data_IF_972730031560
#
_entry.id   IF_972730031560
#
_cell.length_a   1.000
_cell.length_b   1.000
_cell.length_c   1.000
_cell.angle_alpha   90.00
_cell.angle_beta   90.00
_cell.angle_gamma   90.00
#
_symmetry.space_group_name_H-M   'P 1'
#
loop_
_entity.id
_entity.type
_entity.pdbx_description
1 polymer ?
#
# COMPACT_ATOMS: atom_id res chain seq x y z
N UNK A 1 -7.83 -17.62 0.95
CA UNK A 1 -6.36 -16.97 0.98
C UNK A 1 -6.43 -16.69 2.78
N UNK A 2 -5.03 -17.49 2.77
CA UNK A 2 -4.71 -17.94 3.89
C UNK A 2 -3.83 -16.86 5.11
N UNK A 3 -3.91 -16.75 6.14
CA UNK A 3 -3.14 -15.83 7.10
C UNK A 3 -2.08 -16.21 7.99
N UNK A 4 -0.84 -15.75 7.63
CA UNK A 4 -0.08 -15.85 8.81
C UNK A 4 0.18 -15.00 9.70
N UNK A 5 -0.18 -15.26 10.95
CA UNK A 5 0.50 -14.01 11.96
C UNK A 5 1.93 -13.97 12.53
N UNK A 6 2.54 -12.97 12.32
CA UNK A 6 3.92 -12.63 12.51
C UNK A 6 4.05 -12.13 14.05
N UNK A 7 4.53 -12.94 14.84
CA UNK A 7 4.89 -12.12 16.17
C UNK A 7 5.78 -11.46 16.43
N UNK A 8 5.44 -9.98 16.85
CA UNK A 8 6.02 -8.69 17.10
C UNK A 8 5.47 -7.74 18.57
N UNK A 9 5.28 -8.56 19.14
CA UNK A 9 4.32 -8.25 20.72
C UNK A 9 3.68 -7.12 19.86
N UNK A 10 3.48 -6.10 20.47
CA UNK A 10 2.49 -5.07 20.15
C UNK A 10 2.43 -4.85 18.48
N UNK A 11 3.29 -4.98 17.89
CA UNK A 11 3.77 -4.87 16.52
C UNK A 11 3.53 -5.77 15.85
N UNK A 12 2.88 -6.90 16.42
CA UNK A 12 2.25 -8.19 15.75
C UNK A 12 1.27 -7.66 14.29
N UNK A 13 1.30 -8.18 13.41
CA UNK A 13 0.46 -8.39 12.38
C UNK A 13 0.42 -9.70 11.43
N UNK A 14 -0.79 -9.66 10.45
CA UNK A 14 -1.03 -10.80 9.55
C UNK A 14 -0.63 -10.58 8.24
N UNK A 15 0.18 -11.58 7.71
CA UNK A 15 0.39 -11.36 6.53
C UNK A 15 -0.97 -12.06 5.48
N UNK A 16 -1.81 -11.65 4.88
CA UNK A 16 -2.57 -12.29 3.79
C UNK A 16 -2.06 -13.11 2.73
N UNK A 17 -2.01 -14.65 2.03
CA UNK A 17 -1.27 -14.72 1.18
C UNK A 17 -2.82 -15.28 0.49
N UNK A 18 -2.66 -15.04 -0.89
CA UNK A 18 -3.67 -15.68 -2.21
C UNK A 18 -3.90 -15.20 -3.31
N UNK A 19 -4.53 -15.96 -4.11
CA UNK A 19 -4.47 -15.26 -5.62
C UNK A 19 -5.63 -14.81 -5.51
N UNK A 20 -5.44 -13.35 -6.39
CA UNK A 20 -6.11 -12.43 -7.03
C UNK A 20 -6.73 -11.59 -5.55
N UNK A 21 -5.97 -11.43 -4.75
CA UNK A 21 -6.20 -10.58 -3.40
C UNK A 21 -6.66 -9.30 -3.47
N UNK A 22 -6.09 -8.53 -4.62
CA UNK A 22 -5.50 -7.26 -4.34
C UNK A 22 -6.52 -6.36 -4.76
N UNK A 23 -7.62 -6.79 -5.31
CA UNK A 23 -8.79 -6.04 -5.25
C UNK A 23 -9.54 -6.43 -3.27
N UNK A 24 -8.95 -6.83 -2.20
CA UNK A 24 -9.47 -6.52 -1.34
C UNK A 24 -9.10 -6.01 -0.42
N UNK A 25 -7.62 -5.01 -0.97
CA UNK A 25 -6.56 -4.17 -0.08
C UNK A 25 -7.67 -2.92 0.47
N UNK A 26 -8.56 -2.83 0.07
CA UNK A 26 -9.55 -0.90 0.75
C UNK A 26 -10.03 -1.59 1.85
N UNK A 27 -10.88 -3.12 1.16
CA UNK A 27 -11.88 -3.15 2.66
C UNK A 27 -11.13 -3.79 3.60
N UNK A 28 -9.88 -4.27 3.26
CA UNK A 28 -8.95 -4.79 4.20
C UNK A 28 -8.62 -3.40 5.06
N UNK A 29 -8.18 -2.46 4.50
CA UNK A 29 -7.54 -0.87 4.99
C UNK A 29 -8.71 -0.37 6.64
N UNK A 30 -9.67 -0.76 6.21
CA UNK A 30 -11.36 -0.20 6.79
C UNK A 30 -10.38 -0.39 8.36
N UNK A 31 -9.82 -2.43 8.39
CA UNK A 31 -10.04 -2.48 9.75
C UNK A 31 -9.09 -1.73 10.22
N UNK A 32 -8.04 -1.24 9.95
CA UNK A 32 -6.42 -1.25 10.16
C UNK A 32 -6.32 0.80 10.60
N UNK A 33 -7.32 1.69 10.13
CA UNK A 33 -7.36 3.13 9.75
C UNK A 33 -8.64 3.64 10.14
N UNK A 34 -8.71 4.69 10.68
CA UNK A 34 -10.22 5.57 10.86
C UNK A 34 -9.79 6.59 10.05
N UNK A 35 -8.64 6.82 9.78
CA UNK A 35 -8.16 8.08 8.91
C UNK A 35 -8.44 7.90 7.18
N UNK A 36 -9.09 8.55 6.99
CA UNK A 36 -9.57 8.60 5.31
C UNK A 36 -8.21 8.67 4.09
N UNK A 37 -7.31 9.38 4.59
CA UNK A 37 -5.91 10.30 3.81
C UNK A 37 -5.42 8.79 3.79
N UNK A 38 -5.42 8.38 2.70
CA UNK A 38 -4.13 7.24 1.90
C UNK A 38 -3.02 8.03 1.17
N UNK A 39 -2.04 7.16 1.08
CA UNK A 39 -0.86 7.36 0.10
C UNK A 39 -0.62 6.12 -0.33
N UNK A 40 -0.42 5.92 -1.92
CA UNK A 40 0.04 4.71 -2.20
C UNK A 40 1.47 4.77 -2.68
N UNK A 41 2.65 4.56 -2.39
CA UNK A 41 3.94 4.37 -2.93
C UNK A 41 4.35 3.58 -3.34
N UNK A 42 4.84 3.81 -4.68
CA UNK A 42 5.21 2.87 -5.84
C UNK A 42 6.11 3.46 -6.76
N UNK A 43 6.75 2.71 -7.26
CA UNK A 43 7.68 2.77 -8.65
C UNK A 43 6.59 2.73 -10.08
N UNK A 44 7.15 3.35 -11.53
CA UNK A 44 6.43 3.39 -12.32
C UNK A 44 6.08 2.02 -12.83
N UNK A 45 7.06 0.58 -12.97
CA UNK A 45 7.27 -0.75 -13.04
C UNK A 45 5.91 -1.38 -12.57
N UNK A 46 5.91 -1.10 -11.48
CA UNK A 46 4.95 -1.73 -10.45
C UNK A 46 3.63 -0.70 -10.31
N UNK A 47 3.79 0.48 -11.02
CA UNK A 47 2.40 1.23 -10.84
C UNK A 47 1.81 1.07 -12.11
N UNK A 48 2.19 0.87 -13.43
CA UNK A 48 1.84 0.12 -14.34
C UNK A 48 0.87 -1.01 -14.24
N UNK A 49 1.44 -1.81 -13.66
CA UNK A 49 0.80 -3.35 -13.75
C UNK A 49 -0.54 -3.40 -12.66
N UNK A 50 -0.67 -2.82 -11.08
CA UNK A 50 -1.14 -3.31 -10.05
C UNK A 50 -1.64 -2.13 -9.90
N UNK A 51 -1.39 -0.75 -10.14
CA UNK A 51 -1.61 1.00 -9.46
C UNK A 51 -3.05 1.19 -9.44
N UNK A 52 -3.66 1.18 -10.49
CA UNK A 52 -5.45 1.11 -10.92
C UNK A 52 -5.66 0.45 -9.92
N UNK A 53 -5.75 -0.98 -9.79
CA UNK A 53 -6.08 -1.63 -9.55
C UNK A 53 -6.32 -1.59 -7.50
N UNK A 54 -5.53 -1.46 -7.32
CA UNK A 54 -5.12 -0.89 -5.82
C UNK A 54 -5.69 0.07 -5.46
N UNK A 55 -5.75 1.44 -6.24
CA UNK A 55 -6.17 2.78 -5.89
C UNK A 55 -7.90 2.93 -6.37
N UNK A 56 -8.48 1.72 -7.02
CA UNK A 56 -9.79 1.91 -7.12
C UNK A 56 -10.49 0.82 -6.13
N UNK A 57 -9.75 -0.04 -5.27
CA UNK A 57 -9.63 -0.72 -4.43
C UNK A 57 -10.50 0.05 -2.78
N UNK A 58 -9.10 0.85 -3.11
CA UNK A 58 -9.04 1.68 -1.68
C UNK A 58 -9.70 3.00 -2.32
N UNK A 59 -10.11 3.76 -2.81
CA UNK A 59 -10.98 4.77 -3.03
C UNK A 59 -12.72 3.88 -3.05
N UNK A 60 -12.99 2.66 -3.89
CA UNK A 60 -14.52 2.12 -3.13
C UNK A 60 -15.00 2.05 -1.97
N UNK A 61 -13.20 2.15 -0.85
CA UNK A 61 -13.55 1.81 0.20
C UNK A 61 -14.05 2.92 0.91
N UNK A 62 -14.19 4.24 0.38
CA UNK A 62 -14.22 5.63 1.44
C UNK A 62 -12.93 6.59 1.25
N UNK A 63 -11.97 5.67 0.84
CA UNK A 63 -10.34 6.68 1.43
C UNK A 63 -10.19 7.60 0.27
N UNK A 64 -9.71 8.89 0.58
CA UNK A 64 -8.88 9.59 0.13
C UNK A 64 -7.50 8.71 -0.33
N UNK A 65 -7.39 8.55 -1.41
CA UNK A 65 -5.90 8.07 -2.06
C UNK A 65 -5.44 8.92 -3.02
N UNK A 66 -4.00 9.27 -2.66
CA UNK A 66 -3.12 9.22 -3.72
C UNK A 66 -2.11 8.76 -3.86
N UNK A 67 -1.37 8.63 -5.27
CA UNK A 67 -0.44 7.88 -5.70
C UNK A 67 0.70 8.72 -5.55
N UNK A 68 1.85 8.27 -5.40
CA UNK A 68 3.13 8.88 -4.93
C UNK A 68 4.07 7.99 -5.75
N UNK A 69 4.80 8.11 -6.91
CA UNK A 69 5.64 7.59 -8.04
C UNK A 69 6.67 7.86 -7.94
N UNK A 70 7.81 7.35 -7.35
CA UNK A 70 9.22 7.27 -7.40
C UNK A 70 9.84 6.66 -7.98
N UNK A 71 11.46 7.14 -8.69
CA UNK A 71 12.31 6.52 -9.35
C UNK A 71 11.89 5.08 -9.18
N UNK A 72 12.50 3.99 -10.58
CA UNK A 72 12.99 2.80 -10.26
C UNK A 72 14.14 2.45 -10.35
N UNK A 73 14.41 1.54 -9.16
CA UNK A 73 15.74 1.02 -9.10
C UNK A 73 16.21 1.38 -7.70
N UNK A 74 17.48 0.51 -7.10
CA UNK A 74 18.16 0.53 -5.44
C UNK A 74 18.78 1.53 -5.23
N UNK A 75 19.01 2.05 -5.99
CA UNK A 75 20.01 3.60 -6.44
C UNK A 75 19.07 4.64 -5.65
N UNK A 76 18.15 4.38 -5.96
CA UNK A 76 16.69 5.60 -5.29
C UNK A 76 16.31 5.29 -4.02
N UNK A 77 16.95 4.24 -3.26
CA UNK A 77 16.34 4.19 -1.74
C UNK A 77 17.78 4.71 -1.08
N UNK A 78 17.14 6.29 -1.40
CA UNK A 78 17.87 6.93 -0.08
C UNK A 78 17.64 8.16 0.64
N UNK A 79 17.96 8.95 1.59
CA UNK A 79 17.24 10.22 2.22
C UNK A 79 16.57 10.67 1.13
N UNK A 80 16.91 10.92 0.17
CA UNK A 80 16.60 12.46 -0.77
C UNK A 80 15.56 11.80 -1.25
N UNK A 81 15.30 10.88 -1.83
CA UNK A 81 14.08 10.18 -2.72
C UNK A 81 12.94 10.35 -1.52
N UNK A 82 13.21 9.85 0.19
CA UNK A 82 12.13 9.79 0.94
C UNK A 82 11.82 11.13 1.49
N UNK A 83 12.37 12.31 1.13
CA UNK A 83 12.23 13.71 1.34
C UNK A 83 11.32 14.62 0.56
N UNK A 84 11.20 13.44 -0.57
CA UNK A 84 10.45 13.73 -1.49
C UNK A 84 8.67 13.64 -1.44
N UNK A 85 8.81 12.67 -0.11
CA UNK A 85 7.78 12.31 -0.06
C UNK A 85 6.82 12.65 1.62
N UNK A 86 7.75 13.38 2.05
CA UNK A 86 7.22 13.79 3.52
C UNK A 86 6.72 15.28 3.27
N UNK A 87 6.76 15.83 2.22
CA UNK A 87 5.64 17.56 2.14
C UNK A 87 6.19 18.02 3.35
#
# INVERSE_FOLDING_TARGET
>A
MEKIRVNLDERSYDNCIGSNIIGKIGPKLQSFSSSPKTAIISNPTVYRLYGKKVLNSIRSSGFDVIPVIIPDGEKYKDISIVQKIYG
#
